data_IF_743274652015
#
_entry.id   IF_743274652015
#
_cell.length_a   1.000
_cell.length_b   1.000
_cell.length_c   1.000
_cell.angle_alpha   90.00
_cell.angle_beta   90.00
_cell.angle_gamma   90.00
#
_symmetry.space_group_name_H-M   'P 1'
#
loop_
_entity.id
_entity.type
_entity.pdbx_description
1 polymer ?
#
# COMPACT_ATOMS: atom_id res chain seq x y z
N UNK A 1 21.53 -19.64 -26.87
CA UNK A 1 21.59 -19.53 -25.33
C UNK A 1 20.71 -21.06 -25.24
N UNK A 2 21.19 -21.42 -24.24
CA UNK A 2 19.90 -22.93 -23.42
C UNK A 2 18.75 -22.03 -22.92
N UNK A 3 17.58 -22.45 -23.16
CA UNK A 3 16.22 -22.05 -22.58
C UNK A 3 15.99 -22.58 -21.37
N UNK A 4 16.71 -21.54 -20.39
CA UNK A 4 16.20 -21.72 -18.80
C UNK A 4 15.02 -22.43 -18.30
N UNK A 5 15.56 -23.68 -17.67
CA UNK A 5 14.32 -24.42 -17.13
C UNK A 5 13.35 -23.98 -16.40
N UNK A 6 11.97 -24.22 -16.44
CA UNK A 6 11.08 -23.55 -15.68
C UNK A 6 11.14 -24.17 -14.53
N UNK A 7 10.69 -23.53 -12.97
CA UNK A 7 11.19 -23.44 -11.59
C UNK A 7 9.62 -24.03 -11.48
N UNK A 8 8.46 -24.60 -10.95
CA UNK A 8 7.30 -24.77 -10.65
C UNK A 8 7.69 -24.97 -9.32
N UNK A 9 8.28 -25.15 -8.44
CA UNK A 9 8.48 -25.69 -6.87
C UNK A 9 8.72 -23.55 -6.61
N UNK A 10 9.06 -23.00 -7.30
CA UNK A 10 9.12 -21.64 -6.98
C UNK A 10 7.40 -21.02 -6.80
N UNK A 11 7.22 -20.24 -5.38
CA UNK A 11 5.54 -19.75 -5.35
C UNK A 11 5.78 -18.47 -4.72
N UNK A 12 7.04 -18.31 -4.48
CA UNK A 12 7.25 -17.39 -3.75
C UNK A 12 8.80 -16.58 -3.89
N UNK A 13 8.67 -14.93 -4.39
CA UNK A 13 10.02 -14.38 -4.80
C UNK A 13 10.66 -13.56 -3.42
N UNK A 14 11.04 -13.03 -3.49
CA UNK A 14 11.94 -11.52 -2.66
C UNK A 14 13.02 -10.90 -2.98
N UNK A 15 12.66 -10.00 -3.65
CA UNK A 15 13.54 -9.10 -4.34
C UNK A 15 13.84 -7.97 -3.35
N UNK A 16 14.71 -7.82 -1.98
CA UNK A 16 15.02 -6.90 -1.09
C UNK A 16 15.69 -5.98 -1.72
N UNK A 17 15.39 -4.76 -0.55
CA UNK A 17 16.31 -3.82 -0.54
C UNK A 17 18.22 -3.56 -0.44
N UNK A 18 17.83 -4.65 0.04
CA UNK A 18 19.93 -5.51 0.60
C UNK A 18 20.52 -6.16 -0.52
N UNK A 19 19.77 -6.17 -1.41
CA UNK A 19 20.14 -7.29 -2.38
C UNK A 19 20.72 -6.69 -4.04
N UNK A 20 20.04 -5.61 -4.32
CA UNK A 20 20.12 -4.39 -5.46
C UNK A 20 19.36 -3.54 -5.22
N UNK A 21 19.86 -1.78 -6.15
CA UNK A 21 19.33 -1.24 -6.47
C UNK A 21 17.86 -0.89 -6.95
N UNK A 22 18.20 -1.51 -8.01
CA UNK A 22 16.86 -2.27 -8.89
C UNK A 22 16.77 -2.79 -9.84
N UNK A 23 15.70 -3.94 -10.43
CA UNK A 23 15.77 -4.82 -11.61
C UNK A 23 15.17 -4.38 -12.14
N UNK A 24 15.88 -4.44 -14.02
CA UNK A 24 15.43 -3.92 -14.96
C UNK A 24 14.08 -4.56 -15.55
N UNK A 25 13.20 -3.73 -16.63
CA UNK A 25 11.95 -4.60 -16.56
C UNK A 25 12.10 -5.93 -17.16
N UNK A 26 12.99 -5.65 -17.92
CA UNK A 26 13.80 -7.33 -18.83
C UNK A 26 14.16 -8.10 -17.96
N UNK A 27 14.94 -7.85 -17.32
CA UNK A 27 15.33 -8.69 -16.32
C UNK A 27 13.93 -9.27 -15.04
N UNK A 28 13.48 -8.43 -14.66
CA UNK A 28 12.35 -8.84 -14.05
C UNK A 28 11.16 -10.14 -14.79
N UNK A 29 10.91 -9.34 -16.11
CA UNK A 29 9.95 -10.49 -16.68
C UNK A 29 10.49 -11.50 -17.46
N UNK A 30 11.97 -11.55 -17.55
CA UNK A 30 12.80 -12.83 -17.66
C UNK A 30 12.58 -13.79 -16.58
N UNK A 31 12.82 -13.36 -15.21
CA UNK A 31 12.84 -14.01 -13.94
C UNK A 31 11.09 -14.48 -13.81
N UNK A 32 10.40 -13.67 -13.84
CA UNK A 32 9.02 -14.18 -13.02
C UNK A 32 8.80 -14.76 -14.60
N UNK A 33 8.74 -14.70 -15.39
CA UNK A 33 8.55 -15.46 -16.59
C UNK A 33 9.32 -17.95 -16.46
N UNK A 34 10.54 -17.80 -15.22
CA UNK A 34 10.74 -19.00 -14.73
C UNK A 34 9.82 -19.84 -13.92
N UNK A 35 8.89 -18.74 -13.34
CA UNK A 35 7.81 -19.01 -11.78
C UNK A 35 6.11 -19.36 -12.42
N UNK A 36 6.41 -20.49 -12.60
CA UNK A 36 4.81 -20.49 -13.44
C UNK A 36 3.83 -20.37 -12.41
N UNK A 37 4.03 -21.05 -10.91
CA UNK A 37 3.44 -20.76 -9.76
C UNK A 37 3.55 -19.77 -8.62
N UNK A 38 4.08 -19.00 -9.76
CA UNK A 38 4.59 -18.12 -8.23
C UNK A 38 2.98 -17.36 -7.82
N UNK A 39 2.58 -17.28 -6.77
CA UNK A 39 1.73 -16.68 -5.73
C UNK A 39 2.13 -15.84 -5.13
N UNK A 40 3.49 -15.34 -4.26
CA UNK A 40 3.77 -14.37 -3.58
C UNK A 40 5.11 -13.21 -4.53
N UNK A 41 4.90 -12.08 -4.03
CA UNK A 41 5.76 -11.45 -4.82
C UNK A 41 6.23 -10.13 -3.41
N UNK A 42 7.45 -9.89 -3.13
CA UNK A 42 7.72 -8.68 -2.14
C UNK A 42 8.91 -8.08 -3.42
N UNK A 43 8.78 -7.38 -3.53
CA UNK A 43 9.75 -6.25 -4.47
C UNK A 43 9.66 -4.96 -3.51
N UNK A 44 11.13 -4.93 -2.87
CA UNK A 44 11.60 -3.58 -2.16
C UNK A 44 13.00 -2.84 -2.71
N UNK A 45 12.54 -2.24 -4.41
CA UNK A 45 13.67 -1.43 -4.94
C UNK A 45 13.81 -0.03 -4.03
N UNK A 46 14.95 0.51 -4.29
CA UNK A 46 15.47 1.90 -4.31
C UNK A 46 15.10 2.51 -5.70
N UNK A 47 15.12 3.74 -4.84
CA UNK A 47 14.44 4.96 -6.10
C UNK A 47 16.04 5.45 -6.23
N UNK A 48 16.35 5.87 -7.77
CA UNK A 48 17.88 5.95 -8.16
C UNK A 48 18.02 7.24 -7.89
N UNK A 49 18.79 8.34 -7.41
CA UNK A 49 18.68 9.54 -7.27
C UNK A 49 19.31 10.52 -8.63
N UNK A 50 19.42 9.70 -9.65
CA UNK A 50 20.29 10.42 -10.99
C UNK A 50 18.81 10.12 -11.74
N UNK A 51 17.72 9.60 -11.82
CA UNK A 51 17.07 9.87 -12.92
C UNK A 51 15.63 11.07 -12.58
N UNK A 52 15.45 12.00 -11.62
CA UNK A 52 14.77 13.28 -11.23
C UNK A 52 14.44 14.20 -12.48
N UNK A 53 15.69 14.12 -13.10
CA UNK A 53 15.90 14.89 -13.97
C UNK A 53 15.00 14.87 -15.26
N UNK A 54 14.74 13.00 -15.44
CA UNK A 54 13.73 13.12 -16.40
C UNK A 54 12.47 12.21 -16.17
N UNK A 55 11.71 12.84 -16.18
CA UNK A 55 10.22 12.21 -15.73
C UNK A 55 9.29 10.76 -16.15
N UNK A 56 10.30 10.26 -17.27
CA UNK A 56 10.55 9.24 -17.92
C UNK A 56 10.93 8.24 -17.25
N UNK A 57 11.63 8.11 -16.40
CA UNK A 57 12.61 7.08 -15.66
C UNK A 57 11.81 7.27 -14.14
N UNK A 58 11.32 5.85 -13.86
CA UNK A 58 11.21 5.55 -12.32
C UNK A 58 10.27 6.13 -11.09
N UNK A 59 8.82 5.69 -11.46
CA UNK A 59 8.67 4.07 -10.13
C UNK A 59 9.05 3.22 -10.96
N UNK A 60 8.35 2.05 -10.39
CA UNK A 60 7.50 0.76 -10.43
C UNK A 60 6.39 1.16 -11.87
N UNK A 61 7.19 1.06 -12.94
CA UNK A 61 6.67 1.82 -14.13
C UNK A 61 5.52 1.04 -14.15
N UNK A 62 4.36 1.53 -14.97
CA UNK A 62 3.11 1.30 -15.16
C UNK A 62 2.80 -0.71 -16.11
N UNK A 63 4.23 -0.64 -16.70
CA UNK A 63 4.69 -1.61 -17.50
C UNK A 63 5.04 -2.57 -16.07
N UNK A 64 5.61 -2.10 -15.51
CA UNK A 64 6.17 -3.38 -14.37
C UNK A 64 5.08 -3.76 -13.55
N UNK A 65 3.94 -2.97 -12.93
CA UNK A 65 2.65 -3.25 -12.16
C UNK A 65 1.63 -4.67 -13.42
N UNK A 66 1.86 -3.66 -14.79
CA UNK A 66 0.83 -4.82 -15.98
C UNK A 66 1.62 -5.87 -16.07
N UNK A 67 3.11 -5.97 -16.16
CA UNK A 67 4.05 -7.56 -15.78
C UNK A 67 2.69 -8.41 -14.53
N UNK A 68 2.64 -7.79 -13.35
CA UNK A 68 2.33 -8.53 -12.13
C UNK A 68 1.14 -8.78 -12.37
N UNK A 69 0.38 -7.81 -12.78
CA UNK A 69 -1.49 -7.84 -13.39
C UNK A 69 -1.33 -9.36 -14.72
N UNK A 70 -0.54 -9.53 -15.11
CA UNK A 70 -1.00 -10.88 -16.13
C UNK A 70 -0.07 -12.16 -15.62
N UNK A 71 0.28 -12.15 -14.30
CA UNK A 71 0.49 -13.37 -13.09
C UNK A 71 -0.63 -13.85 -12.98
N UNK A 72 -1.70 -14.48 -13.26
CA UNK A 72 -2.15 -15.03 -12.94
C UNK A 72 -2.92 -16.37 -11.62
N UNK A 73 -1.34 -16.71 -10.98
CA UNK A 73 -1.43 -17.47 -9.90
C UNK A 73 -0.84 -16.04 -9.06
N UNK A 74 -0.87 -14.98 -8.39
CA UNK A 74 -0.24 -14.46 -7.89
C UNK A 74 -1.17 -13.75 -7.20
N UNK A 75 -1.07 -13.87 -5.55
CA UNK A 75 -2.28 -14.00 -4.95
C UNK A 75 -1.93 -12.60 -3.50
N UNK A 76 -0.23 -12.58 -3.49
CA UNK A 76 0.08 -11.43 -2.67
C UNK A 76 1.08 -11.10 -3.45
N UNK A 77 1.44 -9.61 -3.04
CA UNK A 77 1.77 -8.40 -3.52
C UNK A 77 2.40 -7.46 -2.74
N UNK A 78 3.48 -7.34 -2.64
CA UNK A 78 4.24 -6.57 -1.12
C UNK A 78 5.34 -5.23 -2.48
N UNK A 79 4.81 -4.72 -2.31
CA UNK A 79 5.80 -3.28 -2.64
C UNK A 79 6.15 -2.07 -2.26
N UNK A 80 7.39 -1.89 -2.01
CA UNK A 80 7.76 -0.88 -0.55
C UNK A 80 9.28 -0.20 -1.53
N UNK A 81 8.72 0.74 -2.36
CA UNK A 81 10.10 1.83 -2.16
C UNK A 81 10.38 2.92 -1.67
N UNK A 82 11.82 2.84 -0.80
CA UNK A 82 12.22 3.84 0.08
C UNK A 82 13.39 5.22 -0.64
N UNK A 83 13.23 5.93 0.31
CA UNK A 83 13.90 7.22 -0.12
C UNK A 83 15.56 7.19 0.07
N UNK A 84 16.33 7.29 -0.43
CA UNK A 84 17.64 7.84 0.13
C UNK A 84 17.84 8.87 1.36
N UNK A 85 17.97 8.79 2.25
CA UNK A 85 18.73 10.00 2.86
C UNK A 85 19.13 10.98 2.96
N UNK A 86 19.15 11.27 1.82
CA UNK A 86 20.35 12.19 1.51
C UNK A 86 19.29 13.08 0.38
N UNK A 87 18.14 13.16 0.03
CA UNK A 87 17.50 13.98 -0.58
C UNK A 87 15.91 14.65 -0.31
N UNK A 88 15.87 14.64 0.74
CA UNK A 88 15.35 15.07 1.95
C UNK A 88 14.29 16.67 1.90
N UNK A 89 15.19 17.34 1.11
CA UNK A 89 14.55 18.80 0.86
C UNK A 89 13.71 18.65 -0.37
N UNK A 90 13.05 18.21 -1.43
CA UNK A 90 12.49 17.74 -2.51
C UNK A 90 11.57 17.75 -2.41
N UNK A 91 11.03 17.46 -1.18
CA UNK A 91 8.92 16.23 -0.92
C UNK A 91 8.33 16.84 -1.59
N UNK A 92 8.13 18.22 -1.78
CA UNK A 92 6.76 18.47 -2.42
C UNK A 92 6.86 17.93 -4.67
N UNK A 93 7.93 18.16 -4.96
CA UNK A 93 7.86 17.38 -6.23
C UNK A 93 7.99 15.56 -6.21
N UNK A 94 8.06 14.62 -4.77
CA UNK A 94 8.05 13.42 -5.11
C UNK A 94 6.64 13.33 -4.48
N UNK A 95 5.62 13.81 -3.88
CA UNK A 95 4.15 13.71 -3.64
C UNK A 95 3.66 14.19 -5.44
N UNK A 96 3.66 14.86 -6.45
CA UNK A 96 3.64 15.00 -7.15
C UNK A 96 3.42 13.83 -8.86
N UNK A 97 5.21 13.37 -8.21
CA UNK A 97 5.04 11.71 -9.38
C UNK A 97 4.74 11.01 -8.64
N UNK A 98 4.47 10.99 -7.49
CA UNK A 98 3.26 9.83 -6.87
C UNK A 98 2.16 9.56 -7.17
N UNK A 99 1.64 11.12 -7.10
CA UNK A 99 -0.12 11.44 -7.98
C UNK A 99 -0.04 10.98 -9.41
N UNK A 100 1.21 10.54 -10.44
CA UNK A 100 1.20 10.70 -11.96
C UNK A 100 1.19 9.41 -12.26
N UNK A 101 1.71 8.14 -11.71
CA UNK A 101 2.66 7.15 -12.38
C UNK A 101 2.04 5.80 -12.47
N UNK A 102 0.80 5.76 -11.86
CA UNK A 102 -0.27 4.31 -12.41
C UNK A 102 -2.02 4.74 -11.90
N UNK A 103 -2.28 4.93 -12.96
CA UNK A 103 -3.87 5.76 -12.71
C UNK A 103 -4.61 4.20 -12.47
N UNK A 104 -4.47 3.68 -13.49
CA UNK A 104 -5.38 2.65 -13.68
C UNK A 104 -4.81 1.05 -13.24
N UNK A 105 -3.70 0.92 -13.60
CA UNK A 105 -2.87 -0.61 -13.47
C UNK A 105 -2.91 -1.33 -12.18
N UNK A 106 -2.33 -0.13 -11.18
CA UNK A 106 -2.55 -0.51 -10.00
C UNK A 106 -3.81 -1.21 -9.24
N UNK A 107 -4.95 -0.25 -9.48
CA UNK A 107 -6.04 -1.17 -9.66
C UNK A 107 -6.50 -1.62 -10.30
N UNK A 108 -6.50 -2.28 -11.22
CA UNK A 108 -6.96 -3.37 -11.96
C UNK A 108 -5.93 -4.77 -11.77
N UNK A 109 -4.62 -4.57 -11.08
CA UNK A 109 -4.06 -5.47 -10.32
C UNK A 109 -4.21 -5.88 -9.03
N UNK A 110 -5.22 -5.14 -8.22
CA UNK A 110 -5.64 -5.14 -6.91
C UNK A 110 -6.58 -6.52 -7.02
N UNK A 111 -7.34 -6.70 -7.97
CA UNK A 111 -8.43 -7.68 -8.23
C UNK A 111 -8.24 -8.52 -8.19
N UNK A 112 -7.05 -9.47 -8.40
CA UNK A 112 -6.74 -10.18 -8.37
C UNK A 112 -6.07 -11.21 -6.77
N UNK A 113 -5.68 -10.09 -6.49
CA UNK A 113 -4.88 -10.10 -5.19
C UNK A 113 -6.12 -10.53 -4.12
N UNK A 114 -5.28 -11.20 -3.01
CA UNK A 114 -5.76 -11.61 -1.61
C UNK A 114 -4.99 -10.53 -0.81
N UNK A 115 -3.76 -10.45 -0.92
CA UNK A 115 -2.69 -9.00 -0.12
C UNK A 115 -2.47 -8.19 -0.89
N UNK A 116 -2.43 -7.25 -0.70
CA UNK A 116 -2.23 -6.12 -1.78
C UNK A 116 -1.10 -4.90 -0.96
N UNK A 117 0.20 -4.98 -0.48
CA UNK A 117 0.97 -3.93 0.08
C UNK A 117 1.54 -2.99 -1.00
N UNK A 118 0.95 -1.52 -1.81
CA UNK A 118 1.74 -1.06 -2.07
C UNK A 118 2.45 0.42 -2.10
N UNK A 119 3.74 0.92 -1.43
CA UNK A 119 3.65 1.32 -0.28
C UNK A 119 4.56 2.74 -0.97
N UNK A 120 4.43 3.89 -1.28
CA UNK A 120 5.62 4.71 -2.24
C UNK A 120 5.24 4.68 -3.60
N UNK A 121 4.30 4.31 -4.24
CA UNK A 121 4.11 3.49 -5.80
C UNK A 121 3.08 4.02 -6.58
N UNK A 122 2.08 3.76 -5.32
CA UNK A 122 0.54 4.55 -6.03
C UNK A 122 0.15 5.35 -4.76
N UNK A 123 -0.51 6.04 -5.28
CA UNK A 123 -1.60 6.73 -4.27
C UNK A 123 -2.65 6.71 -4.02
N UNK A 124 -3.36 6.68 -2.95
CA UNK A 124 -4.51 5.78 -2.46
C UNK A 124 -5.76 6.87 -3.01
N UNK A 125 -5.96 8.01 -3.42
CA UNK A 125 -6.49 8.91 -3.65
C UNK A 125 -6.72 8.79 -5.27
N UNK A 126 -6.13 8.32 -6.07
CA UNK A 126 -5.75 7.88 -7.02
C UNK A 126 -6.47 6.78 -7.70
N UNK A 127 -5.61 5.54 -6.55
CA UNK A 127 -6.38 4.06 -7.16
C UNK A 127 -7.69 4.23 -6.84
N UNK A 128 -8.37 5.18 -5.91
CA UNK A 128 -9.90 5.12 -5.74
C UNK A 128 -10.68 5.42 -7.01
N UNK A 129 -10.02 6.38 -7.27
CA UNK A 129 -10.79 7.50 -8.16
C UNK A 129 -11.16 6.48 -9.75
N UNK A 130 -10.16 5.73 -9.90
CA UNK A 130 -9.93 5.58 -10.83
C UNK A 130 -10.18 3.50 -10.90
N UNK A 131 -11.17 3.64 -9.79
CA UNK A 131 -11.76 1.70 -9.87
C UNK A 131 -13.10 2.72 -10.44
N UNK A 132 -13.06 1.08 -11.22
CA UNK A 132 -15.02 1.36 -11.75
C UNK A 132 -16.18 0.71 -11.16
N UNK A 133 -17.13 0.97 -11.57
CA UNK A 133 -18.11 1.11 -10.84
C UNK A 133 -18.93 -0.70 -10.71
N UNK A 134 -18.41 -1.23 -11.53
CA UNK A 134 -18.72 -2.52 -12.23
C UNK A 134 -17.68 -3.68 -11.81
N UNK A 135 -16.86 -2.97 -10.62
CA UNK A 135 -15.58 -3.81 -10.28
C UNK A 135 -15.88 -4.41 -8.94
N UNK A 136 -15.27 -5.52 -8.35
CA UNK A 136 -16.23 -6.24 -7.40
C UNK A 136 -14.45 -6.84 -6.47
N UNK A 137 -14.17 -6.75 -5.69
CA UNK A 137 -12.93 -7.54 -5.34
C UNK A 137 -13.08 -9.15 -4.65
N UNK A 138 -13.47 -10.02 -5.30
CA UNK A 138 -13.98 -11.66 -4.99
C UNK A 138 -12.92 -12.16 -3.52
N UNK A 139 -11.60 -11.60 -3.62
CA UNK A 139 -10.72 -12.05 -3.07
C UNK A 139 -9.62 -11.23 -2.37
N UNK A 140 -9.83 -9.92 -2.33
CA UNK A 140 -9.19 -9.01 -1.39
C UNK A 140 -9.16 -9.09 0.11
N UNK A 141 -8.25 -9.64 0.98
CA UNK A 141 -8.51 -9.74 2.22
C UNK A 141 -7.79 -8.37 2.95
N UNK A 142 -6.51 -8.16 2.44
CA UNK A 142 -5.53 -6.86 2.77
C UNK A 142 -5.49 -6.17 1.58
N UNK A 143 -5.45 -4.98 2.16
CA UNK A 143 -4.89 -3.31 1.43
C UNK A 143 -4.69 -2.27 1.79
N UNK A 144 -3.43 -2.34 1.65
CA UNK A 144 -2.17 -1.53 2.26
C UNK A 144 -1.35 -0.39 1.25
N UNK A 145 -2.23 1.19 1.12
CA UNK A 145 -1.60 1.82 0.36
C UNK A 145 -0.78 3.36 0.70
N UNK A 146 0.07 3.98 0.04
CA UNK A 146 0.29 5.14 0.91
C UNK A 146 -0.52 6.08 -0.11
N UNK A 147 -0.73 7.66 0.72
CA UNK A 147 -1.20 9.00 0.10
C UNK A 147 -0.85 10.03 0.74
N UNK A 148 -0.13 10.70 -0.17
CA UNK A 148 0.26 12.17 -0.09
C UNK A 148 -0.70 12.69 0.37
N UNK A 149 -2.25 13.06 0.18
CA UNK A 149 -3.20 13.53 1.46
C UNK A 149 -2.69 13.86 2.78
N UNK A 150 -2.55 12.36 3.09
CA UNK A 150 -2.38 11.99 4.66
C UNK A 150 -1.05 12.79 5.28
N UNK A 151 -1.16 14.13 5.19
CA UNK A 151 -0.30 15.00 5.43
C UNK A 151 -0.80 16.28 6.14
N UNK A 152 -0.25 17.02 7.19
CA UNK A 152 -1.21 17.89 8.08
C UNK A 152 -1.03 19.32 7.44
N UNK A 153 -0.27 19.45 6.12
CA UNK A 153 -0.52 20.60 5.18
C UNK A 153 -1.31 20.88 4.41
N UNK A 154 -2.28 19.29 4.24
CA UNK A 154 -3.08 19.05 2.37
C UNK A 154 -4.50 19.30 3.56
N UNK A 155 -5.20 19.84 2.37
CA UNK A 155 -6.92 20.20 2.89
C UNK A 155 -7.61 18.97 3.97
N UNK A 156 -7.93 18.81 4.86
CA UNK A 156 -8.36 18.13 5.76
C UNK A 156 -9.77 17.57 5.08
N UNK A 157 -10.37 18.12 4.23
CA UNK A 157 -12.04 17.65 3.39
C UNK A 157 -11.67 16.76 2.42
N UNK A 158 -10.78 17.13 1.68
CA UNK A 158 -9.61 16.10 0.66
C UNK A 158 -9.39 14.97 1.60
N UNK A 159 -8.88 14.67 2.16
CA UNK A 159 -8.54 13.64 2.93
C UNK A 159 -9.80 13.07 3.43
N UNK A 160 -10.57 13.51 4.08
CA UNK A 160 -12.04 12.85 4.59
C UNK A 160 -12.63 12.15 3.17
N UNK A 161 -12.97 12.75 2.04
CA UNK A 161 -13.32 12.72 0.88
C UNK A 161 -12.55 11.40 0.41
N UNK A 162 -11.77 11.41 0.32
CA UNK A 162 -10.57 9.78 -0.25
C UNK A 162 -11.12 8.69 1.31
N UNK A 163 -10.95 9.52 2.30
CA UNK A 163 -11.53 8.14 3.72
C UNK A 163 -12.65 7.42 3.21
N UNK A 164 -13.87 8.69 2.63
CA UNK A 164 -15.08 8.11 2.37
C UNK A 164 -15.20 7.33 0.99
N UNK A 165 -14.63 8.04 0.27
CA UNK A 165 -14.68 6.99 -1.14
C UNK A 165 -13.61 5.36 -0.80
N UNK A 166 -12.98 5.68 -0.34
CA UNK A 166 -12.14 4.35 0.52
C UNK A 166 -13.10 3.22 1.09
N UNK A 167 -14.28 3.42 1.93
CA UNK A 167 -15.40 3.15 2.37
C UNK A 167 -16.05 2.60 1.64
N UNK A 168 -16.53 3.18 0.54
CA UNK A 168 -17.50 2.90 -0.35
C UNK A 168 -16.74 1.72 -1.38
N UNK A 169 -15.74 1.82 -1.78
CA UNK A 169 -14.90 1.03 -2.52
C UNK A 169 -15.08 -0.19 -1.82
N UNK A 170 -14.68 0.01 -0.27
CA UNK A 170 -14.97 -1.30 0.32
C UNK A 170 -16.06 -2.00 0.48
N UNK A 171 -16.65 -1.85 -0.21
CA UNK A 171 -17.99 -2.14 0.57
C UNK A 171 -18.05 -3.39 -0.87
N UNK A 172 -17.62 -3.41 -2.06
CA UNK A 172 -17.22 -4.29 -2.95
C UNK A 172 -16.02 -4.89 -3.09
N UNK A 173 -15.76 -5.17 -1.64
CA UNK A 173 -14.63 -6.06 -1.05
C UNK A 173 -14.84 -7.11 0.14
N UNK A 174 -15.52 -8.23 -0.81
CA UNK A 174 -16.78 -9.17 0.77
C UNK A 174 -15.67 -9.81 1.62
N UNK A 175 -14.20 -9.46 1.25
CA UNK A 175 -13.14 -10.76 2.43
C UNK A 175 -12.61 -9.50 2.66
N UNK A 176 -12.96 -8.33 2.53
CA UNK A 176 -11.97 -7.37 3.67
C UNK A 176 -11.50 -7.52 4.65
N UNK A 177 -10.60 -8.04 5.48
CA UNK A 177 -10.31 -7.68 7.03
C UNK A 177 -9.43 -6.50 7.35
N UNK A 178 -8.76 -6.18 6.53
CA UNK A 178 -7.65 -5.13 7.03
C UNK A 178 -7.28 -3.82 5.77
N UNK A 179 -7.75 -2.97 6.09
CA UNK A 179 -7.42 -1.88 4.99
C UNK A 179 -6.57 -0.87 5.74
N UNK A 180 -5.33 -0.72 5.29
CA UNK A 180 -4.60 0.56 5.81
C UNK A 180 -4.11 1.78 5.06
N UNK A 181 -4.10 2.92 4.98
CA UNK A 181 -4.01 4.13 3.81
C UNK A 181 -2.82 5.16 5.16
N UNK A 182 -1.95 5.35 4.92
CA UNK A 182 -0.48 5.53 5.45
C UNK A 182 -0.07 6.65 4.94
N UNK A 183 0.96 7.48 5.63
CA UNK A 183 1.84 8.39 5.05
C UNK A 183 2.68 8.42 6.17
N UNK A 184 4.06 8.65 5.70
CA UNK A 184 5.18 9.29 6.68
C UNK A 184 5.96 10.20 5.51
N UNK A 185 6.68 11.39 6.95
CA UNK A 185 8.25 11.93 6.41
C UNK A 185 8.54 12.51 7.82
N UNK A 186 9.17 13.08 7.32
CA UNK A 186 10.47 13.85 8.47
C UNK A 186 9.18 14.38 9.87
N UNK A 187 9.25 13.67 11.23
CA UNK A 187 8.46 13.89 12.33
C UNK A 187 7.04 13.70 12.60
N UNK A 188 6.49 13.59 11.10
CA UNK A 188 5.23 13.27 10.94
C UNK A 188 4.94 11.94 10.07
N UNK A 189 3.94 10.75 10.83
CA UNK A 189 2.95 9.75 10.66
C UNK A 189 1.82 9.80 10.89
N UNK A 190 1.54 9.53 9.66
CA UNK A 190 -0.16 9.04 10.15
C UNK A 190 -0.86 7.53 9.45
N UNK A 191 -1.38 6.72 10.01
CA UNK A 191 -2.20 5.70 9.38
C UNK A 191 -4.21 6.04 10.03
N UNK A 192 -4.35 5.62 8.34
CA UNK A 192 -6.01 5.40 8.94
C UNK A 192 -5.98 3.91 8.48
N UNK A 193 -6.35 3.17 9.62
CA UNK A 193 -7.08 1.44 9.89
C UNK A 193 -8.07 1.26 9.71
N UNK A 194 -8.52 0.29 8.96
CA UNK A 194 -10.03 -0.60 8.90
C UNK A 194 -9.52 -1.67 9.34
N UNK A 195 -10.22 -2.47 10.46
CA UNK A 195 -10.28 -3.92 10.75
C UNK A 195 -11.46 -4.48 11.33
N UNK A 196 -11.74 -5.40 10.21
CA UNK A 196 -13.24 -6.05 10.27
C UNK A 196 -13.30 -6.86 11.68
N UNK A 197 -14.24 -6.88 12.16
CA UNK A 197 -14.62 -8.15 13.78
C UNK A 197 -14.21 -8.95 13.46
N UNK A 198 -13.38 -9.72 14.20
CA UNK A 198 -12.42 -10.58 14.39
C UNK A 198 -13.26 -12.19 15.40
N UNK A 199 -14.51 -11.44 15.81
CA UNK A 199 -15.25 -12.40 16.84
C UNK A 199 -16.67 -11.30 16.98
N UNK A 200 -18.00 -12.32 16.92
CA UNK A 200 -19.30 -12.25 17.25
C UNK A 200 -19.55 -10.84 17.90
N UNK A 201 -18.72 -10.95 19.31
CA UNK A 201 -18.89 -9.71 20.30
C UNK A 201 -17.64 -8.61 20.07
N UNK A 202 -17.10 -8.29 18.69
CA UNK A 202 -16.22 -7.90 18.75
C UNK A 202 -16.35 -6.62 17.95
N UNK A 203 -16.68 -5.30 18.18
CA UNK A 203 -16.89 -4.17 16.55
C UNK A 203 -15.49 -4.60 15.84
N UNK A 204 -16.03 -4.00 14.57
CA UNK A 204 -14.73 -3.69 13.99
C UNK A 204 -14.89 -2.77 13.87
N UNK A 205 -13.47 -1.60 13.27
CA UNK A 205 -13.06 -1.11 14.32
C UNK A 205 -12.16 0.05 12.97
N UNK A 206 -12.37 1.27 13.38
CA UNK A 206 -11.35 2.58 12.14
C UNK A 206 -10.36 2.96 13.69
N UNK A 207 -9.66 3.02 12.96
CA UNK A 207 -8.26 3.74 13.57
C UNK A 207 -8.19 4.69 13.15
N UNK A 208 -7.31 6.31 13.51
CA UNK A 208 -6.83 7.37 12.90
C UNK A 208 -5.80 7.19 13.95
N UNK A 209 -4.30 7.02 13.40
CA UNK A 209 -3.06 6.88 14.15
C UNK A 209 -2.15 7.82 13.73
N UNK A 210 -1.93 8.86 13.99
CA UNK A 210 -1.30 10.21 13.56
C UNK A 210 -0.25 11.28 14.67
N UNK A 211 0.80 11.42 14.30
CA UNK A 211 1.49 12.59 14.61
C UNK A 211 0.28 14.10 14.72
N UNK A 212 -0.44 14.14 13.92
CA UNK A 212 -1.45 15.28 13.93
C UNK A 212 -2.62 15.25 14.36
N UNK A 213 -3.38 15.92 14.56
CA UNK A 213 -5.22 15.50 14.63
C UNK A 213 -5.88 16.10 13.38
N UNK A 214 -6.47 14.74 13.26
CA UNK A 214 -7.94 15.21 11.82
C UNK A 214 -9.14 14.55 12.71
N UNK A 215 -9.95 15.83 12.48
CA UNK A 215 -11.57 15.13 12.76
C UNK A 215 -11.90 14.41 11.21
N UNK A 216 -12.27 12.94 11.81
CA UNK A 216 -12.86 12.02 10.89
C UNK A 216 -14.68 12.65 10.57
N UNK A 217 -14.71 12.98 9.84
CA UNK A 217 -16.95 13.65 9.29
C UNK A 217 -17.49 12.44 9.45
N UNK A 218 -18.28 12.75 10.38
CA UNK A 218 -19.27 11.55 10.12
C UNK A 218 -20.01 10.41 9.08
N UNK A 219 -19.45 11.75 7.43
CA UNK A 219 -19.80 11.17 6.28
C UNK A 219 -18.87 9.54 5.95
N UNK A 220 -17.54 9.77 6.66
CA UNK A 220 -16.77 8.62 6.68
C UNK A 220 -16.95 7.66 6.99
N UNK A 221 -17.55 7.79 8.14
CA UNK A 221 -18.07 6.99 9.71
C UNK A 221 -19.30 6.21 8.80
N UNK A 222 -20.21 6.79 8.06
CA UNK A 222 -21.45 6.02 8.14
C UNK A 222 -20.94 5.54 6.35
N UNK A 223 -19.95 5.67 5.34
CA UNK A 223 -18.72 5.36 4.65
C UNK A 223 -18.51 3.38 4.86
N UNK A 224 -18.73 3.71 5.93
CA UNK A 224 -17.43 2.65 6.52
C UNK A 224 -18.74 1.31 7.41
N UNK A 225 -19.87 1.66 8.16
CA UNK A 225 -20.54 1.29 8.45
C UNK A 225 -20.88 0.05 7.97
N UNK A 226 -21.71 0.27 6.59
CA UNK A 226 -22.10 -1.51 5.84
C UNK A 226 -20.82 -2.51 5.50
N UNK A 227 -19.38 -2.12 5.77
CA UNK A 227 -18.80 -2.89 5.30
C UNK A 227 -18.18 -3.43 6.89
N UNK A 228 -18.74 -2.76 7.72
CA UNK A 228 -18.79 -3.36 9.06
C UNK A 228 -19.36 -4.25 9.31
N UNK A 229 -20.87 -4.11 8.84
CA UNK A 229 -21.91 -4.87 9.47
C UNK A 229 -21.92 -6.44 8.04
N UNK A 230 -20.96 -6.50 7.03
CA UNK A 230 -20.94 -7.51 6.77
C UNK A 230 -21.06 -9.24 7.04
N UNK A 231 -20.09 -9.22 7.81
CA UNK A 231 -20.30 -10.53 8.58
C UNK A 231 -21.04 -10.85 9.54
N UNK A 232 -22.16 -11.67 9.01
CA UNK A 232 -23.20 -12.29 10.02
C UNK A 232 -22.67 -11.97 11.61
N UNK A 233 -21.17 -12.33 11.75
CA UNK A 233 -20.67 -11.94 13.03
C UNK A 233 -20.90 -11.15 13.93
N UNK A 234 -21.07 -9.47 13.60
CA UNK A 234 -21.32 -8.62 14.31
C UNK A 234 -22.12 -7.75 14.88
N UNK A 235 -22.90 -7.89 15.82
CA UNK A 235 -24.35 -7.13 16.82
C UNK A 235 -22.95 -5.88 16.84
N UNK A 236 -22.06 -5.75 17.26
CA UNK A 236 -21.36 -4.58 18.36
C UNK A 236 -20.99 -3.51 17.52
N UNK A 237 -21.12 -3.49 15.99
CA UNK A 237 -21.19 -2.27 15.30
C UNK A 237 -19.76 -1.90 15.01
N UNK A 238 -19.65 -0.31 14.42
CA UNK A 238 -18.69 -0.03 13.95
C UNK A 238 -18.09 1.25 15.45
N UNK A 239 -16.58 0.83 15.92
CA UNK A 239 -16.15 1.27 16.85
C UNK A 239 -15.15 2.43 16.46
N UNK A 240 -14.83 3.97 16.31
CA UNK A 240 -13.91 4.90 15.65
C UNK A 240 -13.08 5.21 16.94
N UNK A 241 -11.42 5.27 16.77
CA UNK A 241 -10.40 5.15 17.28
C UNK A 241 -9.47 6.26 16.80
N UNK A 242 -9.36 7.08 18.01
CA UNK A 242 -8.36 8.54 17.62
C UNK A 242 -6.87 7.79 18.85
N UNK A 243 -5.48 8.24 18.01
CA UNK A 243 -4.74 7.66 18.53
C UNK A 243 -3.02 8.56 18.53
N UNK A 244 -2.56 8.88 19.12
CA UNK A 244 -1.68 9.90 18.54
C UNK A 244 -0.43 9.05 18.70
N UNK A 245 0.50 9.42 17.99
CA UNK A 245 2.18 9.37 17.35
C UNK A 245 2.74 10.09 17.91
N UNK A 246 3.87 9.27 18.99
CA UNK A 246 4.98 10.38 19.25
C UNK A 246 5.88 10.38 17.67
N UNK A 247 5.93 11.65 17.22
CA UNK A 247 7.03 11.48 15.80
C UNK A 247 8.49 11.61 16.45
N UNK A 248 8.93 11.81 17.69
CA UNK A 248 10.28 11.44 17.56
C UNK A 248 11.10 11.13 17.64
N UNK A 249 12.32 10.99 16.30
CA UNK A 249 12.86 9.84 15.77
C UNK A 249 12.26 9.54 14.36
N UNK A 250 11.31 9.82 13.88
CA UNK A 250 10.79 9.31 12.55
C UNK A 250 11.80 10.21 11.65
N UNK A 251 12.53 9.81 10.87
CA UNK A 251 13.55 10.09 9.71
C UNK A 251 13.20 9.96 8.68
N UNK A 252 12.08 8.71 8.33
CA UNK A 252 11.80 8.58 6.54
C UNK A 252 10.52 7.40 7.27
N UNK A 253 9.88 7.21 5.89
CA UNK A 253 9.05 6.39 5.88
C UNK A 253 9.24 5.08 6.56
N UNK A 254 10.34 4.18 6.43
CA UNK A 254 10.85 2.90 6.89
C UNK A 254 10.95 3.12 8.64
N UNK A 255 11.28 4.05 8.82
CA UNK A 255 11.10 4.43 9.96
C UNK A 255 10.14 4.69 10.77
N UNK A 256 8.55 5.05 9.99
CA UNK A 256 8.18 4.95 10.75
C UNK A 256 6.96 3.87 10.74
N UNK A 257 7.39 2.86 10.48
CA UNK A 257 6.59 1.77 10.19
C UNK A 257 6.22 1.09 11.64
N UNK A 258 7.41 1.09 12.58
CA UNK A 258 6.92 0.39 13.78
C UNK A 258 6.49 1.47 14.46
N UNK A 259 6.23 2.47 14.67
CA UNK A 259 5.15 3.47 15.29
C UNK A 259 3.96 3.85 14.94
N UNK A 260 3.65 2.94 13.58
CA UNK A 260 2.23 3.03 12.75
C UNK A 260 1.39 1.88 13.39
N UNK A 261 2.10 1.07 13.84
CA UNK A 261 1.60 -0.63 13.86
C UNK A 261 0.68 -1.19 12.71
N UNK A 262 1.20 -0.72 11.63
CA UNK A 262 0.15 -1.62 10.64
C UNK A 262 0.55 -2.90 11.33
N UNK A 263 -0.69 -3.68 10.69
CA UNK A 263 -1.16 -5.35 10.91
C UNK A 263 -0.85 -5.85 9.36
N UNK A 264 -0.99 -4.82 8.46
CA UNK A 264 0.07 -5.58 7.27
C UNK A 264 1.34 -5.37 7.01
N UNK A 265 2.05 -6.69 6.71
CA UNK A 265 3.58 -5.95 6.17
C UNK A 265 4.05 -5.47 4.81
N UNK A 266 4.04 -4.43 5.22
CA UNK A 266 4.34 -3.10 4.25
C UNK A 266 5.72 -3.56 3.73
N UNK A 267 6.71 -3.89 4.85
CA UNK A 267 8.13 -3.55 3.90
C UNK A 267 9.01 -4.75 5.58
N UNK A 268 9.50 -5.49 4.68
CA UNK A 268 10.66 -6.65 5.49
C UNK A 268 11.41 -6.08 6.79
N UNK A 269 11.62 -6.59 7.66
CA UNK A 269 12.13 -5.55 8.66
C UNK A 269 13.86 -6.14 8.04
N UNK A 270 14.73 -4.67 8.39
CA UNK A 270 15.90 -5.21 8.30
C UNK A 270 16.61 -5.66 9.62
N UNK A 271 17.30 -6.66 9.53
CA UNK A 271 18.29 -7.29 10.33
C UNK A 271 19.01 -5.89 10.82
N UNK A 272 19.09 -5.70 12.04
CA UNK A 272 20.02 -4.62 12.76
C UNK A 272 21.67 -4.97 12.07
N UNK A 273 22.19 -6.32 11.96
CA UNK A 273 23.33 -6.79 11.59
C UNK A 273 23.81 -6.32 10.26
N UNK A 274 23.20 -5.53 9.10
CA UNK A 274 23.73 -5.19 8.15
C UNK A 274 24.64 -3.61 8.22
N UNK A 275 24.85 -3.11 9.17
CA UNK A 275 25.38 -2.20 9.24
C UNK A 275 26.36 -1.69 10.44
N UNK A 276 27.42 -2.83 10.27
CA UNK A 276 28.85 -3.21 11.07
C UNK A 276 29.59 -2.81 9.86
#
# INVERSE_FOLDING_TARGET
>A
MEPWTLMPAVTSLILRRQTRRQWSYRELEGLLKLFPRLAELVYEPWRDPIFVLDESVDPLTESELQLLADIRTISKVICFKDYPASRREDSRRDRRTIRTTSRSVTAYLSLNLEHMAISSIADASIFFEECKPEWTWERLISLTLTSALLSPDENASEVNDMLRLAGIMATRMPKLETMELWNAEEGLACVFQYRAARAWDCPAKITWRSTWSLQLRDDVIEAWKPVAARKDACRAGLEVRVEEIDGTGIRSHGEAIPHLRLETEVARPVCPEANA
#
